data_IF_365782403954
#
_entry.id   IF_365782403954
#
_cell.length_a   1.000
_cell.length_b   1.000
_cell.length_c   1.000
_cell.angle_alpha   90.00
_cell.angle_beta   90.00
_cell.angle_gamma   90.00
#
_symmetry.space_group_name_H-M   'P 1'
#
loop_
_entity.id
_entity.type
_entity.pdbx_description
1 polymer ?
#
# COMPACT_ATOMS: atom_id res chain seq x y z
N UNK A 1 9.71 9.12 -8.62
CA UNK A 1 10.35 7.16 -8.78
C UNK A 1 10.64 7.08 -8.19
N UNK A 2 9.94 5.30 -7.82
CA UNK A 2 10.60 4.16 -7.11
C UNK A 2 11.59 3.60 -7.81
N UNK A 3 12.55 3.12 -7.61
CA UNK A 3 14.00 3.12 -8.01
C UNK A 3 13.73 1.15 -7.36
N UNK A 4 14.27 0.56 -8.42
CA UNK A 4 14.55 -1.00 -7.39
C UNK A 4 15.87 -1.09 -6.49
N UNK A 5 15.27 -1.86 -5.31
CA UNK A 5 16.28 -1.88 -4.38
C UNK A 5 16.24 -0.20 -3.30
N UNK A 6 15.62 0.93 -3.33
CA UNK A 6 15.15 1.78 -2.68
C UNK A 6 14.47 1.08 -1.26
N UNK A 7 14.47 1.43 0.10
CA UNK A 7 14.08 1.23 0.55
C UNK A 7 12.35 1.93 0.41
N UNK A 8 11.15 0.70 0.28
CA UNK A 8 10.06 1.95 0.37
C UNK A 8 9.04 2.59 1.08
N UNK A 9 8.90 3.93 0.72
CA UNK A 9 8.39 5.21 1.54
C UNK A 9 7.25 4.41 2.29
N UNK A 10 7.56 5.19 3.69
CA UNK A 10 6.87 4.99 4.72
C UNK A 10 5.28 5.39 4.64
N UNK A 11 3.97 4.97 4.79
CA UNK A 11 2.40 5.31 4.85
C UNK A 11 1.51 5.35 5.65
N UNK A 12 0.95 5.61 5.62
CA UNK A 12 -0.28 5.30 6.66
C UNK A 12 -1.63 6.11 5.49
N UNK A 13 -2.44 4.84 5.89
CA UNK A 13 -3.73 5.05 5.09
C UNK A 13 -5.12 4.57 5.51
N UNK A 14 -6.24 4.82 5.42
CA UNK A 14 -6.96 4.46 5.98
C UNK A 14 -7.54 2.90 5.27
N UNK A 15 -8.17 1.85 5.47
CA UNK A 15 -8.62 0.82 4.56
C UNK A 15 -9.98 1.01 4.27
N UNK A 16 -10.79 -0.10 3.63
CA UNK A 16 -12.07 0.25 3.57
C UNK A 16 -12.99 0.45 4.60
N UNK A 17 -12.97 0.17 5.98
CA UNK A 17 -13.54 0.26 7.03
C UNK A 17 -13.10 1.55 7.66
N UNK A 18 -12.06 1.79 7.53
CA UNK A 18 -11.46 3.16 8.35
C UNK A 18 -10.26 3.52 9.04
N UNK A 19 -10.16 1.64 9.30
CA UNK A 19 -8.76 1.73 9.97
C UNK A 19 -7.44 2.20 9.55
N UNK A 20 -6.65 2.94 10.33
CA UNK A 20 -5.37 3.26 9.93
C UNK A 20 -4.54 2.16 9.64
N UNK A 21 -3.55 1.59 8.28
CA UNK A 21 -2.67 0.63 7.62
C UNK A 21 -1.30 1.33 7.77
N UNK A 22 -0.51 1.11 8.41
CA UNK A 22 1.08 1.45 8.51
C UNK A 22 1.73 0.43 7.78
N UNK A 23 2.46 1.22 7.03
CA UNK A 23 3.52 0.18 5.70
C UNK A 23 4.36 -0.24 7.20
N UNK A 24 4.66 0.48 8.50
CA UNK A 24 5.36 -0.51 9.45
C UNK A 24 4.87 -1.28 10.00
N UNK A 25 3.68 -1.66 10.11
CA UNK A 25 2.74 -2.32 10.57
C UNK A 25 3.24 -3.79 10.48
N UNK A 26 4.14 -3.69 9.11
CA UNK A 26 3.98 -4.94 8.84
C UNK A 26 5.96 -5.53 8.54
N UNK A 27 6.56 -4.93 9.73
CA UNK A 27 8.06 -5.40 9.56
C UNK A 27 8.16 -6.81 9.20
N UNK A 28 9.37 -7.32 8.73
CA UNK A 28 9.64 -8.42 8.94
C UNK A 28 8.73 -9.83 8.13
N UNK A 29 7.90 -9.24 7.12
CA UNK A 29 6.72 -9.65 6.39
C UNK A 29 7.17 -9.21 4.67
N UNK A 30 6.86 -10.22 4.21
CA UNK A 30 6.68 -9.67 2.42
C UNK A 30 5.19 -8.93 2.22
N UNK A 31 5.07 -8.27 1.87
CA UNK A 31 4.34 -6.63 1.13
C UNK A 31 4.09 -6.70 -0.20
N UNK A 32 2.88 -6.32 -0.82
CA UNK A 32 2.74 -6.51 -1.83
C UNK A 32 1.60 -5.41 -2.21
N UNK A 33 1.98 -4.19 -2.72
CA UNK A 33 1.12 -3.42 -2.95
C UNK A 33 0.53 -3.56 -4.54
N UNK A 34 -0.70 -3.37 -4.83
CA UNK A 34 -1.55 -3.57 -6.06
C UNK A 34 -2.57 -2.66 -5.87
N UNK A 35 -2.62 -1.56 -7.15
CA UNK A 35 -3.76 -0.71 -7.23
C UNK A 35 -4.19 -0.80 -9.15
N UNK A 36 -5.73 -0.39 -8.53
CA UNK A 36 -6.51 -0.69 -9.87
C UNK A 36 -6.96 1.12 -10.23
N UNK A 37 -7.59 1.51 -11.47
CA UNK A 37 -7.37 3.07 -11.22
C UNK A 37 -8.74 3.57 -10.94
N UNK A 38 -9.88 2.80 -10.46
CA UNK A 38 -11.05 3.44 -10.08
C UNK A 38 -11.78 2.35 -9.44
N UNK A 39 -12.43 1.86 -8.77
CA UNK A 39 -13.20 1.04 -7.76
C UNK A 39 -14.42 1.33 -8.59
N UNK A 40 -15.03 -0.06 -8.60
CA UNK A 40 -16.41 -0.19 -9.39
C UNK A 40 -16.90 0.44 -10.80
N UNK A 41 -15.97 0.22 -11.72
CA UNK A 41 -15.99 0.33 -13.15
C UNK A 41 -15.78 -1.00 -13.63
N UNK A 42 -16.78 -1.14 -14.48
CA UNK A 42 -16.17 -2.21 -15.97
C UNK A 42 -14.51 -1.97 -16.11
N UNK A 43 -14.08 -3.46 -16.43
CA UNK A 43 -12.20 -3.29 -17.43
C UNK A 43 -12.65 -2.64 -18.84
#
# INVERSE_FOLDING_TARGET
MLEKGTSAPDFTLPDQDGNLISLNGYQGQWVLLWWYPKAATPG
#
